data_IF_454928591420
#
_entry.id   IF_454928591420
#
_cell.length_a   1.000
_cell.length_b   1.000
_cell.length_c   1.000
_cell.angle_alpha   90.00
_cell.angle_beta   90.00
_cell.angle_gamma   90.00
#
_symmetry.space_group_name_H-M   'P 1'
#
loop_
_entity.id
_entity.type
_entity.pdbx_description
1 polymer ?
#
# COMPACT_ATOMS: atom_id res chain seq x y z
N UNK A 1 25.47 19.14 -19.03
CA UNK A 1 24.66 18.77 -20.46
C UNK A 1 23.46 18.24 -19.79
N UNK A 2 22.55 19.12 -20.51
CA UNK A 2 21.76 18.43 -21.88
C UNK A 2 20.22 17.79 -21.11
N UNK A 3 19.47 19.10 -20.90
CA UNK A 3 17.83 18.92 -21.01
C UNK A 3 17.08 17.88 -20.21
N UNK A 4 16.27 18.09 -19.04
CA UNK A 4 14.98 18.50 -19.54
C UNK A 4 13.43 19.03 -18.12
N UNK A 5 13.62 20.57 -19.05
CA UNK A 5 12.40 21.01 -18.38
C UNK A 5 11.81 20.85 -16.89
N UNK A 6 11.34 22.59 -16.83
CA UNK A 6 10.11 22.98 -15.84
C UNK A 6 8.79 21.78 -16.33
N UNK A 7 7.99 21.45 -15.40
CA UNK A 7 6.23 21.47 -15.19
C UNK A 7 5.61 20.33 -15.14
N UNK A 8 4.85 20.52 -14.35
CA UNK A 8 3.36 19.75 -14.79
C UNK A 8 2.72 18.52 -13.94
N UNK A 9 2.85 18.99 -12.40
CA UNK A 9 1.41 18.88 -12.00
C UNK A 9 0.71 20.03 -12.21
N UNK A 10 -0.50 19.42 -13.34
CA UNK A 10 -1.11 20.81 -13.52
C UNK A 10 -1.44 21.90 -12.40
N UNK A 11 -1.70 23.00 -12.19
CA UNK A 11 -1.58 23.75 -11.19
C UNK A 11 -2.84 23.86 -10.61
N UNK A 12 -3.69 23.19 -11.63
CA UNK A 12 -4.81 22.98 -11.28
C UNK A 12 -5.65 21.93 -10.50
N UNK A 13 -4.56 21.14 -10.38
CA UNK A 13 -4.47 19.44 -9.67
C UNK A 13 -4.68 20.00 -8.51
N UNK A 14 -3.14 20.59 -8.30
CA UNK A 14 -2.58 20.88 -6.59
C UNK A 14 -4.21 21.50 -6.02
N UNK A 15 -4.68 22.51 -6.85
CA UNK A 15 -5.58 23.36 -6.64
C UNK A 15 -7.04 22.93 -6.54
N UNK A 16 -7.05 22.14 -7.11
CA UNK A 16 -8.89 21.13 -6.96
C UNK A 16 -8.84 20.57 -5.70
N UNK A 17 -7.13 19.77 -5.25
CA UNK A 17 -7.23 18.80 -4.59
C UNK A 17 -7.05 19.81 -3.17
N UNK A 18 -6.59 20.96 -2.85
CA UNK A 18 -6.92 21.75 -2.25
C UNK A 18 -8.29 22.21 -1.46
N UNK A 19 -8.63 23.06 -2.57
CA UNK A 19 -10.72 23.23 -2.68
C UNK A 19 -11.42 22.28 -2.79
N UNK A 20 -11.03 21.30 -2.87
CA UNK A 20 -11.97 19.47 -2.54
C UNK A 20 -11.97 19.13 -1.16
N UNK A 21 -10.68 19.64 -1.12
CA UNK A 21 -10.34 18.70 0.79
C UNK A 21 -10.97 19.16 1.92
N UNK A 22 -11.63 20.94 1.72
CA UNK A 22 -12.29 21.27 2.86
C UNK A 22 -11.97 22.26 3.99
N UNK A 23 -12.13 22.14 5.26
CA UNK A 23 -11.29 22.62 6.40
C UNK A 23 -10.51 21.48 6.68
N UNK A 24 -9.86 20.41 5.87
CA UNK A 24 -8.56 19.85 6.31
C UNK A 24 -7.34 20.49 5.99
N UNK A 25 -6.71 20.52 7.23
CA UNK A 25 -5.03 21.23 7.31
C UNK A 25 -4.10 20.62 5.99
N UNK A 26 -3.35 21.58 5.34
CA UNK A 26 -2.70 20.64 4.11
C UNK A 26 -1.90 19.38 4.06
N UNK A 27 -1.47 19.37 5.62
CA UNK A 27 -0.96 18.77 6.18
C UNK A 27 -1.31 16.89 6.16
N UNK A 28 -2.85 17.08 6.51
CA UNK A 28 -3.96 15.89 6.55
C UNK A 28 -4.75 15.39 5.35
N UNK A 29 -3.92 15.78 4.29
CA UNK A 29 -4.41 15.15 3.07
C UNK A 29 -3.47 14.26 2.15
N UNK A 30 -3.86 12.71 1.95
CA UNK A 30 -2.90 12.04 1.23
C UNK A 30 -3.67 11.81 -0.11
N UNK A 31 -2.47 11.42 -0.38
CA UNK A 31 -2.67 10.84 -2.02
C UNK A 31 -1.60 9.54 -2.24
N UNK A 32 -2.08 8.62 -2.69
CA UNK A 32 -1.63 7.92 -2.62
C UNK A 32 -0.92 7.13 -4.50
N UNK A 33 -0.41 7.03 -4.81
CA UNK A 33 0.38 7.07 -6.24
C UNK A 33 0.98 5.23 -6.42
N UNK A 34 0.75 4.41 -7.55
CA UNK A 34 1.20 3.43 -8.16
C UNK A 34 2.34 3.29 -8.29
N UNK A 35 3.32 2.66 -7.59
CA UNK A 35 5.07 2.69 -7.81
C UNK A 35 5.38 3.96 -7.96
N UNK A 36 5.23 5.01 -7.30
CA UNK A 36 6.09 6.44 -7.09
C UNK A 36 7.76 6.19 -7.16
N UNK A 37 8.54 4.94 -6.26
CA UNK A 37 9.34 4.59 -6.50
C UNK A 37 9.58 4.67 -8.15
N UNK A 38 9.13 4.19 -9.05
CA UNK A 38 9.27 3.91 -10.41
C UNK A 38 9.19 5.07 -11.07
N UNK A 39 8.45 6.22 -10.66
CA UNK A 39 8.32 7.15 -11.65
C UNK A 39 8.70 8.65 -11.26
N UNK A 40 9.62 9.07 -11.76
CA UNK A 40 10.97 10.27 -11.72
C UNK A 40 10.04 11.57 -11.32
N UNK A 41 8.74 11.25 -11.31
CA UNK A 41 8.09 12.47 -11.44
C UNK A 41 7.31 12.64 -10.01
N UNK A 42 7.59 11.88 -9.06
CA UNK A 42 6.80 12.04 -7.81
C UNK A 42 8.22 12.10 -6.94
N UNK A 43 8.92 12.30 -7.21
CA UNK A 43 10.55 12.44 -6.86
C UNK A 43 10.84 13.99 -7.22
N UNK A 44 10.17 14.39 -8.26
CA UNK A 44 10.23 16.14 -8.55
C UNK A 44 9.51 16.81 -7.98
N UNK A 45 8.23 16.38 -7.60
CA UNK A 45 6.76 16.89 -6.61
C UNK A 45 7.68 16.93 -5.20
N UNK A 46 8.19 16.05 -4.56
CA UNK A 46 8.55 16.33 -3.32
C UNK A 46 9.30 17.37 -3.31
N UNK A 47 10.25 17.81 -4.47
CA UNK A 47 10.92 18.51 -4.12
C UNK A 47 10.34 20.16 -4.33
N UNK A 48 9.29 20.16 -5.14
CA UNK A 48 8.87 21.71 -5.50
C UNK A 48 7.58 21.51 -4.49
N UNK A 49 7.03 21.31 -3.82
CA UNK A 49 6.01 21.39 -3.09
C UNK A 49 5.99 21.01 -1.05
N UNK A 50 6.42 22.31 -0.62
CA UNK A 50 6.63 21.64 0.60
C UNK A 50 5.97 21.85 2.04
N UNK A 51 4.27 22.07 1.43
CA UNK A 51 3.65 21.56 2.22
C UNK A 51 1.92 20.39 2.08
N UNK A 52 2.65 19.85 1.35
CA UNK A 52 1.25 18.14 0.98
C UNK A 52 2.46 16.92 1.56
N UNK A 53 1.83 16.25 1.98
CA UNK A 53 2.48 14.96 3.12
C UNK A 53 2.43 14.30 1.94
N UNK A 54 3.01 13.94 1.08
CA UNK A 54 1.79 13.69 -0.41
C UNK A 54 1.80 12.35 -0.81
N UNK A 55 2.68 11.36 -0.24
CA UNK A 55 2.71 10.13 -0.72
C UNK A 55 3.07 8.83 0.25
N UNK A 56 2.06 8.28 0.05
CA UNK A 56 2.29 6.78 0.82
C UNK A 56 2.98 5.56 -0.43
N UNK A 57 3.91 5.78 -1.12
CA UNK A 57 4.76 4.88 -2.14
C UNK A 57 4.24 3.47 -2.26
N UNK A 58 3.31 3.08 -1.66
CA UNK A 58 3.89 1.73 -1.04
C UNK A 58 2.93 0.52 -1.58
N UNK A 59 1.29 1.22 -1.20
CA UNK A 59 0.32 0.54 -1.54
C UNK A 59 -0.45 0.75 -2.46
N UNK A 60 -0.65 0.01 -4.08
CA UNK A 60 -1.97 0.24 -5.03
C UNK A 60 -2.37 -1.57 -5.30
N UNK A 61 -3.78 -0.94 -5.14
CA UNK A 61 -4.66 -0.39 -4.64
C UNK A 61 -3.90 0.01 -2.87
N UNK A 62 -4.20 1.56 -2.28
CA UNK A 62 -4.53 1.82 -0.96
C UNK A 62 -6.23 2.59 -1.21
N UNK A 63 -6.57 2.01 0.17
CA UNK A 63 -7.95 2.55 0.47
C UNK A 63 -7.60 3.35 1.75
N UNK A 64 -6.25 3.78 2.42
CA UNK A 64 -6.35 4.96 3.20
C UNK A 64 -6.36 6.48 2.52
N UNK A 65 -5.81 6.35 1.50
CA UNK A 65 -5.38 7.59 0.86
C UNK A 65 -6.11 8.89 0.02
N UNK A 66 -7.12 9.55 0.30
CA UNK A 66 -8.65 10.06 -0.40
C UNK A 66 -8.02 10.44 -1.63
N UNK A 67 -7.39 10.31 -2.25
CA UNK A 67 -6.64 10.28 -4.03
C UNK A 67 -5.64 9.20 -4.06
N UNK A 68 -5.88 9.24 -5.47
CA UNK A 68 -5.57 8.50 -6.45
C UNK A 68 -4.85 8.74 -7.81
N UNK A 69 -3.20 8.57 -7.67
CA UNK A 69 -3.27 8.59 -9.17
C UNK A 69 -2.54 7.60 -10.24
N UNK A 70 -3.46 7.04 -11.01
CA UNK A 70 -3.08 5.56 -11.65
C UNK A 70 -2.99 6.32 -13.15
N UNK A 71 -2.45 5.24 -14.12
CA UNK A 71 -2.99 5.04 -15.50
C UNK A 71 -4.65 4.11 -15.72
N UNK A 72 -4.97 4.83 -16.97
CA UNK A 72 -6.32 4.66 -17.01
C UNK A 72 -6.55 3.03 -17.21
N UNK A 73 -5.54 2.40 -17.73
CA UNK A 73 -5.21 0.84 -17.53
C UNK A 73 -5.16 0.32 -16.28
N UNK A 74 -5.03 0.61 -15.48
CA UNK A 74 -4.98 0.02 -13.94
C UNK A 74 -6.21 0.46 -13.28
N UNK A 75 -7.04 1.45 -13.89
CA UNK A 75 -8.20 1.62 -13.49
C UNK A 75 -8.86 0.65 -13.67
N UNK A 76 -9.19 0.64 -15.47
CA UNK A 76 -9.80 -0.67 -15.92
C UNK A 76 -9.66 -1.95 -15.66
N UNK A 77 -8.15 -2.49 -15.41
CA UNK A 77 -8.38 -3.84 -14.33
C UNK A 77 -9.21 -3.66 -13.34
N UNK A 78 -8.78 -2.62 -12.54
CA UNK A 78 -9.58 -3.09 -11.32
C UNK A 78 -10.80 -2.07 -10.88
N UNK A 79 -11.75 -1.89 -11.96
CA UNK A 79 -12.97 -1.32 -12.31
C UNK A 79 -13.71 -1.19 -11.07
N UNK A 80 -13.71 -2.23 -10.59
CA UNK A 80 -14.87 -2.59 -9.63
C UNK A 80 -14.28 -1.97 -8.14
N UNK A 81 -12.81 -2.24 -7.90
CA UNK A 81 -12.31 -1.21 -6.81
C UNK A 81 -12.77 0.26 -7.15
N UNK A 82 -12.29 0.95 -8.37
CA UNK A 82 -12.31 1.98 -8.24
C UNK A 82 -13.60 2.60 -8.63
N UNK A 83 -14.73 2.36 -8.98
CA UNK A 83 -16.51 2.50 -9.20
C UNK A 83 -16.97 3.51 -8.28
N UNK A 84 -15.90 3.47 -6.71
CA UNK A 84 -16.73 4.40 -5.51
C UNK A 84 -15.71 5.71 -5.69
N UNK A 85 -14.37 6.01 -6.70
CA UNK A 85 -13.89 6.90 -6.86
C UNK A 85 -14.20 7.86 -8.02
N UNK A 86 -14.58 9.35 -7.56
CA UNK A 86 -14.81 10.27 -8.60
C UNK A 86 -13.24 10.63 -9.13
N UNK A 87 -13.31 10.35 -11.03
CA UNK A 87 -12.32 10.79 -11.51
C UNK A 87 -12.51 12.63 -11.50
N UNK A 88 -11.66 13.09 -10.78
CA UNK A 88 -11.09 14.36 -10.63
C UNK A 88 -10.37 14.73 -12.15
N UNK A 89 -9.33 14.52 -12.36
CA UNK A 89 -8.75 15.11 -13.68
C UNK A 89 -7.91 13.93 -14.57
N UNK A 90 -7.97 14.45 -16.01
CA UNK A 90 -7.06 13.61 -16.90
C UNK A 90 -5.95 14.09 -17.38
N UNK A 91 -4.71 13.49 -17.27
CA UNK A 91 -4.12 14.37 -18.22
C UNK A 91 -3.62 13.55 -19.64
N UNK A 92 -4.09 14.13 -20.55
CA UNK A 92 -3.81 13.15 -21.84
C UNK A 92 -2.28 13.02 -22.28
N UNK A 93 -1.17 13.64 -22.15
CA UNK A 93 0.08 13.23 -22.12
C UNK A 93 0.64 12.31 -21.31
N UNK A 94 0.45 12.41 -19.99
CA UNK A 94 1.40 10.84 -19.00
C UNK A 94 0.04 10.07 -18.97
N UNK A 95 -1.15 9.93 -19.70
CA UNK A 95 -2.28 8.88 -19.69
C UNK A 95 -2.61 8.82 -17.81
N UNK A 96 -2.17 10.04 -16.87
CA UNK A 96 -2.38 9.42 -15.35
C UNK A 96 -3.91 10.54 -15.19
N UNK A 97 -4.43 9.63 -14.52
CA UNK A 97 -6.04 9.91 -13.40
C UNK A 97 -5.82 10.36 -12.75
N UNK A 98 -6.51 11.28 -11.71
CA UNK A 98 -6.69 11.52 -10.50
C UNK A 98 -7.97 10.95 -10.07
N UNK A 99 -8.01 10.45 -9.51
CA UNK A 99 -9.42 9.61 -8.95
C UNK A 99 -9.36 10.56 -7.05
N UNK A 100 -10.91 10.94 -6.77
CA UNK A 100 -11.02 11.39 -5.12
C UNK A 100 -11.98 10.43 -4.68
N UNK A 101 -11.89 9.68 -4.12
CA UNK A 101 -12.91 9.04 -3.17
C UNK A 101 -14.03 9.24 -2.40
N UNK A 102 -14.96 9.51 -3.35
CA UNK A 102 -16.70 9.70 -2.85
C UNK A 102 -17.22 10.09 -1.35
N UNK A 103 -16.97 7.90 -0.81
CA UNK A 103 -16.74 7.69 0.75
C UNK A 103 -15.84 7.21 1.06
N UNK A 104 -15.24 7.35 2.45
CA UNK A 104 -14.21 6.36 3.31
C UNK A 104 -14.96 4.80 2.86
N UNK A 105 -14.46 4.10 2.62
CA UNK A 105 -14.48 2.19 2.47
C UNK A 105 -14.35 2.11 3.69
N UNK A 106 -15.48 1.17 4.09
CA UNK A 106 -16.20 0.65 5.58
C UNK A 106 -14.92 -0.68 5.56
N UNK A 107 -14.45 -0.62 6.56
CA UNK A 107 -14.03 -1.90 6.51
C UNK A 107 -14.53 -2.88 7.91
N UNK A 108 -14.79 -3.93 7.30
CA UNK A 108 -15.40 -4.88 8.32
C UNK A 108 -13.87 -5.87 8.80
N UNK A 109 -13.33 -6.16 9.91
CA UNK A 109 -12.32 -6.49 10.51
C UNK A 109 -12.50 -8.34 10.65
N UNK A 110 -12.35 -8.87 10.02
CA UNK A 110 -12.18 -10.49 9.77
C UNK A 110 -11.62 -11.39 10.52
N UNK A 111 -10.40 -10.60 10.75
CA UNK A 111 -9.25 -11.12 11.76
C UNK A 111 -8.36 -9.94 12.03
N UNK A 112 -7.95 -10.16 13.52
CA UNK A 112 -6.97 -9.34 14.28
C UNK A 112 -6.01 -10.42 14.98
N UNK A 113 -4.97 -10.54 14.78
CA UNK A 113 -3.96 -11.00 15.99
C UNK A 113 -2.83 -10.23 16.31
N UNK A 114 -1.96 -10.93 17.40
CA UNK A 114 -1.14 -10.25 17.81
C UNK A 114 -0.40 -11.40 17.63
N UNK A 115 0.73 -11.46 16.61
CA UNK A 115 1.67 -12.40 16.48
C UNK A 115 3.17 -12.40 17.00
N UNK A 116 3.53 -11.71 17.63
CA UNK A 116 4.54 -11.28 18.30
C UNK A 116 4.07 -10.70 19.64
N UNK A 117 4.11 -11.68 20.94
CA UNK A 117 3.72 -11.19 22.39
C UNK A 117 4.87 -10.91 22.99
N UNK A 118 6.11 -11.40 22.96
CA UNK A 118 7.41 -11.13 23.82
C UNK A 118 8.86 -11.18 22.80
N UNK A 119 9.90 -10.48 22.67
CA UNK A 119 10.81 -10.21 21.89
C UNK A 119 11.01 -11.95 21.26
N UNK A 120 10.71 -12.02 20.05
CA UNK A 120 11.53 -13.23 18.93
C UNK A 120 12.67 -13.05 18.23
N UNK A 121 13.97 -12.83 18.53
CA UNK A 121 15.01 -13.31 17.51
C UNK A 121 14.99 -14.35 16.59
N UNK A 122 14.95 -13.76 15.38
CA UNK A 122 14.55 -15.21 14.20
C UNK A 122 15.76 -14.45 13.09
N UNK A 123 16.49 -15.45 12.79
CA UNK A 123 16.99 -15.71 11.05
C UNK A 123 16.10 -16.05 10.15
N UNK A 124 15.18 -16.68 9.66
CA UNK A 124 14.21 -17.05 9.50
C UNK A 124 13.86 -16.59 7.84
N UNK A 125 14.20 -17.17 7.20
CA UNK A 125 13.99 -16.22 5.39
C UNK A 125 12.35 -15.88 5.54
N UNK A 126 11.43 -16.41 6.42
CA UNK A 126 9.94 -16.32 6.07
C UNK A 126 9.61 -16.08 7.93
N UNK A 127 9.24 -14.80 7.98
CA UNK A 127 8.03 -14.87 9.38
C UNK A 127 6.91 -14.86 8.70
N UNK A 128 5.73 -15.46 9.41
CA UNK A 128 4.58 -15.85 8.78
C UNK A 128 4.18 -14.83 9.49
N UNK A 129 3.12 -13.60 9.19
CA UNK A 129 1.99 -13.05 8.83
C UNK A 129 1.02 -13.93 9.08
N UNK A 130 0.32 -14.20 8.73
CA UNK A 130 -0.77 -15.42 8.31
C UNK A 130 -0.39 -16.37 7.44
N UNK A 131 -1.14 -17.77 8.04
CA UNK A 131 -0.39 -18.60 7.29
C UNK A 131 -1.21 -18.81 6.52
N UNK A 132 -2.53 -19.19 6.60
CA UNK A 132 -3.84 -19.40 5.78
C UNK A 132 -4.71 -18.86 6.62
N UNK A 133 -6.13 -18.44 5.39
CA UNK A 133 -7.18 -18.42 6.07
C UNK A 133 -8.65 -19.14 6.09
N UNK A 134 -9.05 -19.32 6.63
CA UNK A 134 -10.18 -20.69 6.94
C UNK A 134 -11.84 -20.10 6.64
N UNK A 135 -11.56 -18.90 5.90
CA UNK A 135 -12.90 -18.47 5.42
C UNK A 135 -12.45 -18.43 3.42
N UNK A 136 -14.04 -18.34 3.10
CA UNK A 136 -14.07 -18.27 1.89
C UNK A 136 -13.66 -16.96 1.41
N UNK A 137 -12.78 -16.84 0.44
CA UNK A 137 -11.50 -15.34 -0.11
C UNK A 137 -12.46 -15.20 -1.62
N UNK A 138 -12.77 -15.92 -2.07
CA UNK A 138 -13.01 -16.00 -3.64
C UNK A 138 -14.15 -14.56 -3.67
N UNK A 139 -13.97 -13.82 -4.94
CA UNK A 139 -14.67 -12.94 -5.54
C UNK A 139 -14.61 -11.29 -4.41
N UNK A 140 -13.97 -11.57 -3.42
CA UNK A 140 -13.50 -10.07 -2.08
C UNK A 140 -12.50 -9.87 -2.39
N UNK A 141 -12.44 -8.55 -1.90
CA UNK A 141 -11.31 -7.93 -1.74
C UNK A 141 -11.04 -7.48 -0.42
N UNK A 142 -10.10 -7.85 -0.06
CA UNK A 142 -9.50 -7.78 1.52
C UNK A 142 -7.96 -5.97 1.47
N UNK A 143 -7.91 -6.03 2.81
CA UNK A 143 -6.61 -5.28 3.18
C UNK A 143 -5.99 -6.23 4.64
N UNK A 144 -4.50 -6.85 3.76
CA UNK A 144 -3.48 -6.81 4.93
C UNK A 144 -2.53 -5.71 5.46
N UNK A 145 -3.24 -5.32 6.95
CA UNK A 145 -2.27 -4.47 7.81
C UNK A 145 -1.78 -5.43 8.56
N UNK A 146 -0.37 -4.58 8.51
CA UNK A 146 1.23 -5.12 9.60
C UNK A 146 1.47 -3.74 10.38
N UNK A 147 1.17 -4.40 11.33
CA UNK A 147 2.03 -3.63 11.96
C UNK A 147 3.35 -4.02 13.29
N UNK A 148 4.70 -3.90 13.47
CA UNK A 148 5.32 -4.71 13.69
C UNK A 148 6.27 -3.61 14.17
N UNK A 149 7.23 -4.20 15.62
CA UNK A 149 8.69 -3.35 16.20
C UNK A 149 9.55 -4.14 15.65
N UNK A 150 10.73 -3.71 15.33
CA UNK A 150 12.03 -4.48 15.49
C UNK A 150 12.80 -3.76 16.31
N UNK A 151 13.95 -4.13 16.58
CA UNK A 151 15.15 -3.68 17.41
C UNK A 151 15.40 -2.44 16.94
N UNK A 152 16.00 -1.32 17.44
CA UNK A 152 16.67 -0.32 16.68
C UNK A 152 17.55 -0.36 16.19
N UNK A 153 18.25 -1.19 15.76
CA UNK A 153 19.63 -1.79 15.93
C UNK A 153 19.60 -2.46 14.60
N UNK A 154 18.60 -3.04 14.64
CA UNK A 154 17.88 -4.11 13.23
C UNK A 154 17.61 -3.29 12.07
N UNK A 155 18.37 -3.21 10.85
CA UNK A 155 18.27 -2.75 9.61
C UNK A 155 16.68 -3.83 9.08
N UNK A 156 15.54 -3.10 8.91
CA UNK A 156 15.14 -3.91 7.92
C UNK A 156 14.96 -3.42 6.76
N UNK A 157 16.17 -3.31 6.42
CA UNK A 157 16.61 -2.88 4.92
C UNK A 157 17.12 -4.23 4.17
N UNK A 158 16.54 -4.70 2.96
CA UNK A 158 16.49 -5.90 2.17
C UNK A 158 15.11 -6.83 2.34
N UNK A 159 14.30 -6.04 3.35
CA UNK A 159 13.28 -7.29 3.74
C UNK A 159 11.73 -6.60 3.17
N UNK A 160 11.19 -7.49 2.85
CA UNK A 160 9.54 -7.29 2.59
C UNK A 160 8.46 -7.59 3.31
N UNK A 161 7.38 -7.24 2.81
CA UNK A 161 6.37 -7.53 3.37
C UNK A 161 5.42 -8.00 1.89
N UNK A 162 4.97 -9.43 1.97
CA UNK A 162 4.37 -9.83 1.23
C UNK A 162 2.93 -10.34 1.03
N UNK A 163 2.43 -10.53 0.68
CA UNK A 163 0.92 -10.97 0.82
C UNK A 163 0.42 -12.14 -0.70
N UNK A 164 -0.08 -13.28 -0.63
CA UNK A 164 -0.26 -14.13 -1.44
C UNK A 164 -1.39 -14.62 -1.43
N UNK A 165 -2.17 -14.56 -2.49
CA UNK A 165 -3.06 -15.43 -2.89
C UNK A 165 -2.78 -16.46 -3.56
N UNK A 166 -3.66 -17.61 -3.20
CA UNK A 166 -3.86 -19.32 -3.42
C UNK A 166 -5.16 -20.19 -3.71
N UNK A 167 -4.60 -21.16 -4.65
CA UNK A 167 -6.20 -21.86 -5.30
C UNK A 167 -5.87 -22.69 -4.39
N UNK A 168 -6.70 -23.58 -4.56
CA UNK A 168 -6.90 -25.26 -3.80
C UNK A 168 -5.89 -26.18 -4.41
N UNK A 169 -5.65 -25.92 -5.38
CA UNK A 169 -3.62 -26.66 -5.66
C UNK A 169 -2.56 -25.78 -5.03
N UNK A 170 -2.42 -24.74 -4.31
CA UNK A 170 -1.39 -24.12 -4.18
C UNK A 170 -0.55 -23.80 -5.14
N UNK A 171 -1.56 -23.12 -6.46
CA UNK A 171 -0.59 -22.11 -7.26
C UNK A 171 -1.37 -20.72 -6.77
N UNK A 172 0.10 -19.87 -6.88
CA UNK A 172 0.00 -18.38 -6.60
C UNK A 172 -0.95 -17.80 -7.78
N UNK A 173 -2.31 -17.04 -7.38
CA UNK A 173 -3.16 -16.24 -8.37
C UNK A 173 -3.01 -14.72 -8.27
N UNK A 174 -2.51 -14.79 -6.93
CA UNK A 174 -1.87 -13.02 -6.82
C UNK A 174 -0.89 -12.93 -6.12
N UNK A 175 0.23 -12.13 -5.79
CA UNK A 175 1.31 -11.42 -5.39
C UNK A 175 1.04 -10.49 -5.26
N UNK A 176 1.75 -9.65 -4.04
CA UNK A 176 1.27 -8.72 -3.57
C UNK A 176 2.57 -8.08 -2.69
N UNK A 177 3.91 -7.28 -3.12
CA UNK A 177 4.59 -6.87 -2.17
C UNK A 177 5.49 -5.57 -2.34
N UNK A 178 5.69 -4.98 -0.84
CA UNK A 178 6.55 -4.30 -0.21
C UNK A 178 7.89 -4.46 0.37
N UNK A 179 8.48 -3.33 -0.43
CA UNK A 179 10.09 -3.63 -0.02
C UNK A 179 10.08 -2.73 0.99
N UNK A 180 10.52 -2.91 2.02
CA UNK A 180 11.29 -2.02 2.92
C UNK A 180 12.33 -1.07 3.19
N UNK A 181 13.00 -1.23 1.92
CA UNK A 181 14.34 -0.18 1.70
C UNK A 181 13.79 0.89 0.93
N UNK A 182 12.22 1.03 0.11
CA UNK A 182 11.66 1.83 0.05
C UNK A 182 10.69 3.42 0.89
N UNK A 183 10.98 2.37 2.28
CA UNK A 183 10.48 3.05 3.03
C UNK A 183 11.01 3.48 4.56
N UNK A 184 12.41 2.75 4.59
CA UNK A 184 13.12 2.70 5.60
C UNK A 184 13.92 4.05 5.16
N UNK A 185 13.25 5.30 6.33
CA UNK A 185 14.50 6.47 6.11
C UNK A 185 15.18 6.22 7.60
N UNK A 186 15.75 5.15 8.08
CA UNK A 186 16.63 5.23 9.57
C UNK A 186 15.55 4.50 10.27
N UNK A 187 15.84 3.74 11.04
CA UNK A 187 14.99 2.70 12.09
C UNK A 187 13.87 3.24 12.54
N UNK A 188 12.68 2.78 11.92
CA UNK A 188 11.58 3.20 12.97
C UNK A 188 11.40 2.75 13.97
N UNK A 189 10.88 3.05 14.58
CA UNK A 189 10.30 2.44 16.27
C UNK A 189 9.45 1.83 15.86
N UNK A 190 8.38 1.79 15.01
CA UNK A 190 7.33 1.17 14.43
C UNK A 190 7.01 0.97 13.01
N UNK A 191 6.89 0.03 12.48
CA UNK A 191 6.13 0.12 11.03
C UNK A 191 5.04 -0.24 10.49
N UNK A 192 4.23 0.43 10.53
CA UNK A 192 2.57 0.69 10.20
C UNK A 192 2.60 0.45 8.66
N UNK A 193 2.13 -1.07 8.02
CA UNK A 193 2.18 -0.38 6.65
C UNK A 193 0.52 -1.18 6.43
N UNK A 194 -0.23 -1.26 5.31
CA UNK A 194 -1.47 -2.14 4.93
C UNK A 194 -0.58 -2.64 3.50
N UNK A 195 -1.50 -3.44 3.14
CA UNK A 195 -1.39 -4.11 1.73
C UNK A 195 -2.96 -4.71 1.49
N UNK A 196 -3.03 -4.16 0.33
CA UNK A 196 -4.64 -4.25 -0.42
C UNK A 196 -4.59 -5.24 -1.52
N UNK A 197 -5.12 -6.34 -1.46
CA UNK A 197 -5.80 -7.38 -2.43
C UNK A 197 -7.00 -7.63 -2.82
N UNK A 198 -6.96 -7.01 -4.30
CA UNK A 198 -8.53 -6.68 -4.98
C UNK A 198 -9.11 -7.64 -5.93
N UNK A 199 -10.13 -7.72 -6.22
CA UNK A 199 -10.65 -8.57 -7.02
C UNK A 199 -9.95 -9.93 -6.98
N UNK A 200 -10.36 -10.67 -6.21
CA UNK A 200 -9.65 -12.05 -5.75
C UNK A 200 -10.44 -12.84 -6.81
N UNK A 201 -9.75 -13.31 -7.67
CA UNK A 201 -10.73 -14.89 -8.47
C UNK A 201 -11.23 -15.69 -7.51
N UNK A 202 -12.87 -15.95 -7.74
CA UNK A 202 -13.61 -16.88 -7.71
C UNK A 202 -13.06 -18.26 -6.82
N UNK A 203 -11.95 -18.52 -7.68
CA UNK A 203 -11.13 -19.73 -7.46
C UNK A 203 -10.34 -20.05 -6.38
N UNK A 204 -10.36 -18.61 -6.11
CA UNK A 204 -8.72 -18.56 -4.45
C UNK A 204 -9.43 -19.39 -3.25
N UNK A 205 -8.17 -19.73 -2.53
CA UNK A 205 -8.38 -20.34 -1.10
C UNK A 205 -8.27 -19.82 0.18
N UNK A 206 -6.46 -19.07 -0.42
CA UNK A 206 -5.76 -18.79 0.73
C UNK A 206 -5.14 -17.30 0.76
N UNK A 207 -5.35 -16.74 1.85
CA UNK A 207 -4.30 -15.63 2.16
C UNK A 207 -3.18 -15.98 2.77
N UNK A 208 -1.93 -15.74 2.34
CA UNK A 208 -0.80 -15.92 2.91
C UNK A 208 -0.13 -14.76 3.06
N UNK A 209 0.51 -13.93 4.41
CA UNK A 209 0.99 -12.70 4.93
C UNK A 209 2.63 -13.21 5.56
N UNK A 210 3.58 -12.56 5.03
CA UNK A 210 4.59 -12.81 5.72
C UNK A 210 5.13 -11.79 5.44
N UNK A 211 6.56 -11.74 6.58
CA UNK A 211 7.72 -10.72 6.14
C UNK A 211 8.75 -11.92 5.50
N UNK A 212 9.35 -11.41 4.37
CA UNK A 212 10.45 -11.66 3.68
C UNK A 212 11.82 -11.62 3.88
N UNK A 213 12.57 -12.16 4.57
CA UNK A 213 14.00 -12.11 4.85
C UNK A 213 14.82 -12.37 4.45
N UNK A 214 15.37 -12.36 2.47
CA UNK A 214 15.88 -13.23 2.19
C UNK A 214 17.69 -13.19 2.46
N UNK A 215 18.39 -12.62 2.72
CA UNK A 215 19.48 -12.17 3.19
C UNK A 215 19.66 -12.88 4.91
N UNK A 216 18.67 -13.61 5.61
CA UNK A 216 18.90 -14.58 6.77
C UNK A 216 19.47 -13.65 7.89
N UNK A 217 19.60 -12.08 7.74
CA UNK A 217 20.23 -11.42 8.95
C UNK A 217 18.83 -11.94 9.92
N UNK A 218 19.96 -11.80 10.92
CA UNK A 218 19.03 -11.92 12.54
C UNK A 218 18.29 -10.73 12.74
N UNK A 219 17.12 -10.73 12.76
CA UNK A 219 15.86 -9.79 12.76
C UNK A 219 15.23 -9.93 14.29
N UNK A 220 15.66 -9.33 15.34
CA UNK A 220 14.28 -8.98 16.87
C UNK A 220 13.24 -8.01 16.83
N UNK A 221 12.07 -8.92 16.32
CA UNK A 221 10.98 -8.31 16.82
C UNK A 221 9.93 -8.01 18.23
N UNK A 222 10.13 -6.99 18.71
CA UNK A 222 9.44 -6.66 19.82
C UNK A 222 8.58 -6.82 19.83
N UNK A 223 7.30 -6.45 19.05
CA UNK A 223 5.90 -6.94 18.76
C UNK A 223 5.58 -6.90 16.91
N UNK A 224 4.83 -7.64 17.27
CA UNK A 224 3.70 -8.23 15.39
C UNK A 224 2.47 -7.71 15.96
N UNK A 225 1.79 -7.51 15.03
CA UNK A 225 0.25 -7.75 15.17
C UNK A 225 -0.25 -7.49 13.66
N UNK A 226 -1.26 -8.06 13.23
CA UNK A 226 -1.83 -8.52 11.96
C UNK A 226 -2.95 -8.39 12.16
N UNK A 227 -3.78 -7.37 10.88
CA UNK A 227 -5.28 -7.45 10.90
C UNK A 227 -5.17 -7.45 9.65
N UNK A 228 -6.68 -8.70 9.29
CA UNK A 228 -7.45 -8.80 7.54
C UNK A 228 -8.41 -8.15 7.69
N UNK A 229 -9.06 -7.00 6.66
CA UNK A 229 -10.23 -6.23 6.95
C UNK A 229 -10.77 -6.63 5.43
N UNK A 230 -11.78 -6.83 5.51
CA UNK A 230 -13.13 -6.94 4.00
C UNK A 230 -13.22 -5.35 3.54
N UNK A 231 -13.26 -5.26 2.56
CA UNK A 231 -13.64 -4.22 1.82
C UNK A 231 -15.22 -4.57 2.26
N UNK A 232 -16.41 -3.73 2.64
CA UNK A 232 -17.15 -3.83 2.76
C UNK A 232 -18.19 -2.93 1.32
N UNK A 233 -18.69 -3.55 0.74
CA UNK A 233 -19.06 -2.91 -0.40
C UNK A 233 -20.87 -2.81 -0.09
#
# INVERSE_FOLDING_TARGET
SLHWWYEHYDESFVKLVKDTSGSLSPGNVTICSYKVSRNGWSYFVRNSVPDVNLINPVNNPNNYDDYQLLKRADIDKDAGFYRDYKVLAFDEVSSLTLLMRQPRLKRNAILERNVVFKPVETSAEFFSFLRDTIFDIGNRSFVCDFNFEPEPHDDMSGCFLIVTVWDSLHNPLQYHSLNLNLVSLQTKPEYNYSLSVVNIPGNARSIVAYLYNPNKETLTLKRATFRLSEFVR
#
